data_IF_692833226322
#
_entry.id   IF_692833226322
#
_cell.length_a   1.000
_cell.length_b   1.000
_cell.length_c   1.000
_cell.angle_alpha   90.00
_cell.angle_beta   90.00
_cell.angle_gamma   90.00
#
_symmetry.space_group_name_H-M   'P 1'
#
loop_
_entity.id
_entity.type
_entity.pdbx_description
1 polymer ?
#
# COMPACT_ATOMS: atom_id res chain seq x y z
N UNK A 1 9.06 -14.52 22.96
CA UNK A 1 8.14 -14.28 22.06
C UNK A 1 6.98 -14.28 21.45
N UNK A 2 6.28 -14.18 22.78
CA UNK A 2 4.86 -13.84 22.95
C UNK A 2 4.61 -12.47 22.87
N UNK A 3 5.50 -11.85 23.58
CA UNK A 3 5.54 -9.82 23.39
C UNK A 3 5.66 -9.66 22.14
N UNK A 4 6.71 -9.97 21.54
CA UNK A 4 7.32 -9.54 20.11
C UNK A 4 6.36 -9.68 19.29
N UNK A 5 5.51 -11.05 19.27
CA UNK A 5 4.42 -10.98 18.57
C UNK A 5 3.07 -9.85 18.52
N UNK A 6 3.37 -9.79 19.97
CA UNK A 6 1.82 -8.53 20.38
C UNK A 6 2.21 -7.26 19.73
N UNK A 7 3.10 -7.32 19.86
CA UNK A 7 4.22 -5.54 19.49
C UNK A 7 3.59 -6.10 18.13
N UNK A 8 4.11 -6.53 17.48
CA UNK A 8 3.92 -6.69 15.54
C UNK A 8 2.93 -6.30 15.20
N UNK A 9 1.72 -7.34 16.09
CA UNK A 9 0.09 -7.36 15.48
C UNK A 9 -0.55 -5.78 15.93
N UNK A 10 -0.01 -5.15 17.25
CA UNK A 10 -0.45 -3.95 17.51
C UNK A 10 -0.17 -2.88 16.49
N UNK A 11 1.74 -2.88 15.90
CA UNK A 11 1.63 -2.00 14.72
C UNK A 11 1.40 -2.13 13.36
N UNK A 12 0.94 -3.57 13.23
CA UNK A 12 0.14 -3.54 12.14
C UNK A 12 -1.07 -2.66 12.46
N UNK A 13 -1.72 -3.17 13.34
CA UNK A 13 -3.08 -2.45 13.07
C UNK A 13 -3.56 -0.72 13.42
N UNK A 14 -1.98 -0.18 13.45
CA UNK A 14 -1.91 1.17 13.82
C UNK A 14 -1.40 1.51 12.56
N UNK A 15 -1.00 0.58 11.87
CA UNK A 15 -0.27 0.82 10.59
C UNK A 15 -1.25 1.01 9.52
N UNK A 16 -2.77 0.16 9.76
CA UNK A 16 -3.96 -0.48 8.85
C UNK A 16 -4.83 0.80 9.39
N UNK A 17 -5.05 1.72 10.39
CA UNK A 17 -5.66 2.61 11.07
C UNK A 17 -5.26 4.13 10.25
N UNK A 18 -3.47 3.86 10.07
CA UNK A 18 -2.67 5.19 9.98
C UNK A 18 -3.07 5.71 8.48
N UNK A 19 -3.15 3.95 7.96
CA UNK A 19 -2.86 3.90 6.16
C UNK A 19 -4.70 4.41 6.05
N UNK A 20 -5.84 4.21 6.32
CA UNK A 20 -7.31 4.75 6.14
C UNK A 20 -7.52 5.90 6.55
N UNK A 21 -6.85 6.20 7.56
CA UNK A 21 -6.84 8.09 7.62
C UNK A 21 -5.99 9.00 6.90
N UNK A 22 -5.37 8.23 6.37
CA UNK A 22 -4.59 9.15 5.35
C UNK A 22 -4.91 9.08 3.59
N UNK A 23 -5.29 7.79 3.51
CA UNK A 23 -6.34 7.40 2.35
C UNK A 23 -7.77 8.78 2.52
N UNK A 24 -8.04 8.82 3.16
CA UNK A 24 -9.72 9.66 3.59
C UNK A 24 -9.25 10.90 4.19
N UNK A 25 -8.34 11.54 4.50
CA UNK A 25 -8.23 12.70 4.38
C UNK A 25 -7.51 13.42 3.47
N UNK A 26 -6.79 13.04 3.00
CA UNK A 26 -5.39 13.44 1.60
C UNK A 26 -6.09 12.88 0.53
N UNK A 27 -7.17 13.31 0.47
CA UNK A 27 -7.95 13.28 -1.58
C UNK A 27 -7.42 14.29 -2.19
N UNK A 28 -6.60 14.23 -2.90
CA UNK A 28 -6.01 14.81 -3.97
C UNK A 28 -6.58 15.17 -5.11
N UNK A 29 -7.91 15.62 -5.64
CA UNK A 29 -8.58 15.98 -6.54
C UNK A 29 -8.59 15.97 -7.94
N UNK A 30 -8.32 14.81 -8.78
CA UNK A 30 -7.95 15.22 -10.20
C UNK A 30 -9.09 15.79 -11.22
N UNK A 31 -8.33 17.03 -11.12
CA UNK A 31 -9.36 17.65 -12.19
C UNK A 31 -10.03 17.16 -13.27
N UNK A 32 -9.58 16.07 -13.62
CA UNK A 32 -10.23 15.69 -15.26
C UNK A 32 -10.89 14.26 -15.21
N UNK A 33 -10.61 13.63 -13.71
CA UNK A 33 -11.48 12.65 -13.97
C UNK A 33 -12.51 12.47 -12.74
N UNK A 34 -13.76 11.98 -12.40
CA UNK A 34 -14.50 11.87 -11.01
C UNK A 34 -13.43 11.52 -9.99
N UNK A 35 -12.05 10.53 -10.40
CA UNK A 35 -11.23 10.19 -9.34
C UNK A 35 -10.88 10.75 -7.88
N UNK A 36 -10.48 10.57 -6.66
CA UNK A 36 -9.69 11.14 -6.41
C UNK A 36 -8.31 10.33 -6.07
N UNK A 37 -7.35 10.70 -6.14
CA UNK A 37 -5.78 9.86 -5.64
C UNK A 37 -5.46 10.18 -3.94
N UNK A 38 -5.53 8.76 -3.60
CA UNK A 38 -5.64 8.81 -1.83
C UNK A 38 -4.19 8.10 -1.48
N UNK A 39 -3.68 8.86 -0.55
CA UNK A 39 -2.45 8.71 0.17
C UNK A 39 -2.35 6.93 0.76
N UNK A 40 -3.23 6.08 0.57
CA UNK A 40 -3.51 5.08 1.60
C UNK A 40 -1.88 4.05 0.76
N UNK A 41 -1.64 4.20 -0.02
CA UNK A 41 -0.38 3.24 -0.78
C UNK A 41 0.96 4.29 0.01
N UNK A 42 0.92 5.08 0.71
CA UNK A 42 2.26 5.45 1.30
C UNK A 42 1.76 4.63 2.37
N UNK A 43 0.98 4.48 3.43
CA UNK A 43 1.32 3.74 3.95
C UNK A 43 1.28 2.29 4.18
N UNK A 44 0.49 1.97 3.04
CA UNK A 44 1.11 0.38 2.61
C UNK A 44 2.40 0.13 2.28
N UNK A 45 3.02 0.68 1.49
CA UNK A 45 4.33 0.59 0.95
C UNK A 45 5.15 0.59 2.49
N UNK A 46 5.22 1.53 3.07
CA UNK A 46 5.63 1.84 4.23
C UNK A 46 6.11 0.62 4.93
N UNK A 47 5.01 0.04 5.45
CA UNK A 47 3.83 -1.28 6.20
C UNK A 47 5.22 -2.30 6.00
N UNK A 48 5.16 -2.67 4.66
CA UNK A 48 5.73 -3.75 3.55
C UNK A 48 7.60 -3.13 3.86
N UNK A 49 7.72 -2.27 3.83
CA UNK A 49 9.37 -1.85 3.88
C UNK A 49 9.93 -2.03 5.02
N UNK A 50 8.66 -2.17 6.35
CA UNK A 50 9.56 -2.21 7.90
C UNK A 50 8.98 -3.42 8.44
N UNK A 51 8.37 -3.94 8.02
CA UNK A 51 6.91 -5.22 8.45
C UNK A 51 7.43 -5.91 7.96
N UNK A 52 7.41 -5.83 6.60
CA UNK A 52 7.90 -7.59 5.88
C UNK A 52 6.57 -7.95 5.34
N UNK A 53 6.77 -9.04 4.46
CA UNK A 53 6.12 -9.62 3.25
C UNK A 53 4.46 -9.65 3.90
N UNK A 54 4.39 -10.64 5.08
CA UNK A 54 2.72 -11.13 5.73
C UNK A 54 2.30 -9.96 6.51
N UNK A 55 2.62 -8.86 7.15
CA UNK A 55 2.58 -7.97 7.91
C UNK A 55 2.24 -6.74 6.49
N UNK A 56 2.71 -6.74 5.83
CA UNK A 56 2.30 -5.20 4.40
C UNK A 56 1.69 -5.95 3.79
N UNK A 57 1.20 -7.30 3.24
CA UNK A 57 -0.02 -7.76 2.88
C UNK A 57 -1.13 -7.84 3.74
N UNK A 58 -1.04 -7.81 4.99
CA UNK A 58 -2.41 -7.30 6.36
C UNK A 58 -2.61 -5.87 5.74
N UNK A 59 -1.47 -5.16 6.41
CA UNK A 59 -2.26 -3.68 6.21
C UNK A 59 -2.71 -3.14 4.76
N UNK A 60 -1.93 -3.70 3.71
CA UNK A 60 -2.24 -3.11 2.12
C UNK A 60 -3.58 -3.30 1.90
N UNK A 61 -4.35 -5.12 1.95
CA UNK A 61 -5.39 -5.38 2.02
C UNK A 61 -6.41 -4.95 2.42
N UNK A 62 -6.10 -5.26 4.40
CA UNK A 62 -7.62 -4.50 5.30
C UNK A 62 -7.65 -3.30 4.70
N UNK A 63 -6.63 -2.22 4.80
CA UNK A 63 -6.88 -0.70 4.70
C UNK A 63 -7.22 -0.84 3.67
N UNK A 64 -7.23 -0.85 2.46
CA UNK A 64 -7.53 -0.76 0.95
C UNK A 64 -9.01 -0.94 1.10
N UNK A 65 -9.51 -2.63 1.61
CA UNK A 65 -11.19 -2.93 1.70
C UNK A 65 -11.09 -1.59 2.72
N UNK A 66 -11.22 -1.57 4.46
CA UNK A 66 -11.98 -0.71 4.90
C UNK A 66 -12.17 0.77 4.03
N UNK A 67 -11.06 1.34 3.44
CA UNK A 67 -11.14 2.65 2.68
C UNK A 67 -12.28 2.81 1.80
N UNK A 68 -12.28 1.36 1.15
CA UNK A 68 -13.04 1.42 0.10
C UNK A 68 -14.95 1.50 0.67
N UNK A 69 -14.94 0.66 1.45
CA UNK A 69 -15.83 0.93 2.23
C UNK A 69 -16.55 1.92 2.96
N UNK A 70 -15.83 2.51 3.71
CA UNK A 70 -15.92 4.03 4.41
C UNK A 70 -16.37 4.94 3.21
N UNK A 71 -15.76 4.57 1.99
CA UNK A 71 -15.97 5.85 0.88
C UNK A 71 -17.05 5.74 -0.08
N UNK A 72 -17.80 4.55 0.66
CA UNK A 72 -19.21 4.56 -0.24
C UNK A 72 -18.98 3.33 -1.88
N UNK A 73 -17.30 3.02 -2.12
CA UNK A 73 -17.35 2.13 -3.01
C UNK A 73 -17.46 0.52 -2.35
N UNK A 74 -18.79 -0.20 -2.30
CA UNK A 74 -18.19 -1.25 -1.60
C UNK A 74 -18.19 -2.42 -2.15
N UNK A 75 -18.35 -2.21 -4.05
CA UNK A 75 -18.27 -3.15 -4.58
C UNK A 75 -16.47 -3.32 -5.11
N UNK A 76 -16.01 -2.28 -4.40
CA UNK A 76 -14.44 -2.73 -4.95
C UNK A 76 -13.89 -3.17 -3.77
N UNK A 77 -14.34 -3.59 -2.79
CA UNK A 77 -13.74 -3.76 -1.39
C UNK A 77 -13.21 -4.98 -1.83
N UNK A 78 -13.70 -6.13 -1.95
CA UNK A 78 -12.82 -7.67 -2.24
C UNK A 78 -11.08 -7.03 -3.40
N UNK A 79 -11.77 -6.14 -4.51
CA UNK A 79 -10.57 -6.01 -5.21
C UNK A 79 -9.24 -5.39 -4.55
N UNK A 80 -9.61 -4.54 -3.65
CA UNK A 80 -8.46 -3.30 -3.32
C UNK A 80 -7.98 -4.10 -1.84
N UNK A 81 -8.75 -5.67 -1.61
CA UNK A 81 -7.85 -6.41 -0.33
C UNK A 81 -7.56 -7.27 -1.10
N UNK A 82 -7.32 -7.61 -2.26
CA UNK A 82 -6.52 -8.78 -3.12
C UNK A 82 -5.28 -7.42 -3.85
N UNK A 83 -5.57 -6.35 -4.02
CA UNK A 83 -4.74 -6.06 -5.14
C UNK A 83 -3.67 -4.75 -4.24
N UNK A 84 -4.25 -4.54 -3.27
CA UNK A 84 -2.93 -3.58 -2.32
C UNK A 84 -2.70 -5.12 -1.42
N UNK A 85 -3.35 -6.21 -0.74
CA UNK A 85 -2.64 -6.90 -0.10
C UNK A 85 -1.87 -7.77 -1.00
N UNK A 86 -1.75 -7.96 -2.47
CA UNK A 86 -0.81 -8.55 -2.90
C UNK A 86 0.34 -7.51 -3.14
N UNK A 87 -0.43 -6.41 -3.30
CA UNK A 87 0.97 -5.14 -3.65
C UNK A 87 1.94 -5.06 -2.18
N UNK A 88 1.35 -5.43 -0.71
CA UNK A 88 1.96 -5.21 0.40
C UNK A 88 3.02 -6.32 0.36
N UNK A 89 2.38 -7.45 0.11
CA UNK A 89 3.14 -9.05 -0.16
C UNK A 89 4.25 -8.48 -0.56
N UNK A 90 4.43 -8.26 -2.30
CA UNK A 90 5.20 -7.93 -2.89
C UNK A 90 6.53 -7.35 -2.57
N UNK A 91 6.49 -5.83 -2.22
CA UNK A 91 7.05 -5.23 -1.94
C UNK A 91 7.74 -5.68 -0.48
N UNK A 92 7.65 -5.93 0.50
CA UNK A 92 7.68 -7.13 1.43
C UNK A 92 8.99 -7.67 1.23
N UNK A 93 8.15 -8.48 0.09
CA UNK A 93 8.95 -9.72 -0.32
C UNK A 93 10.32 -9.51 -0.69
N UNK A 94 10.19 -9.00 -1.93
CA UNK A 94 11.71 -7.99 -2.70
C UNK A 94 12.18 -7.77 -1.63
N UNK A 95 11.65 -6.56 -0.97
CA UNK A 95 12.24 -5.57 0.08
C UNK A 95 13.45 -6.43 1.08
N UNK A 96 12.76 -7.58 1.78
CA UNK A 96 13.21 -8.41 2.86
C UNK A 96 14.46 -9.78 1.88
N UNK A 97 13.88 -10.12 0.95
CA UNK A 97 15.25 -10.44 0.16
C UNK A 97 16.34 -10.12 -0.44
N UNK A 98 16.17 -9.02 -0.60
CA UNK A 98 17.21 -8.21 -1.26
C UNK A 98 17.67 -7.14 0.08
N UNK A 99 17.09 -7.38 0.68
CA UNK A 99 17.99 -6.31 2.29
C UNK A 99 18.91 -5.30 2.12
N UNK A 100 20.39 -6.56 1.50
CA UNK A 100 21.69 -6.29 1.52
C UNK A 100 21.85 -5.11 -0.12
N UNK A 101 20.69 -5.10 -0.51
CA UNK A 101 21.26 -3.94 -1.73
C UNK A 101 20.50 -2.61 -1.64
N UNK A 102 21.24 -1.98 -1.75
CA UNK A 102 20.62 -0.66 -1.39
C UNK A 102 19.21 0.21 -2.91
N UNK A 103 19.42 -0.73 -3.74
CA UNK A 103 18.55 -0.51 -4.82
C UNK A 103 17.03 -1.11 -4.97
N UNK A 104 16.78 -2.11 -3.59
CA UNK A 104 16.52 -2.83 -3.34
C UNK A 104 14.90 -2.68 -3.12
N UNK A 105 14.65 -1.64 -2.37
CA UNK A 105 13.75 -0.88 -1.89
C UNK A 105 12.46 -0.21 -3.02
N UNK A 106 13.86 0.01 -3.73
CA UNK A 106 12.59 0.94 -5.14
C UNK A 106 12.58 0.18 -5.95
N UNK A 107 13.17 -1.06 -6.41
CA UNK A 107 12.20 -2.57 -7.00
C UNK A 107 11.33 -2.37 -6.52
N UNK A 108 11.61 -3.22 -5.29
CA UNK A 108 10.18 -3.61 -4.36
C UNK A 108 8.93 -2.80 -4.77
N UNK A 109 9.26 -1.30 -4.46
CA UNK A 109 8.09 -0.54 -5.15
C UNK A 109 7.59 0.02 -6.30
N UNK A 110 8.30 -0.55 -6.79
CA UNK A 110 8.37 -0.32 -8.63
C UNK A 110 7.66 -1.92 -8.92
N UNK A 111 7.28 -3.10 -8.45
CA UNK A 111 6.90 -4.03 -8.86
C UNK A 111 5.47 -4.21 -7.72
N UNK A 112 5.26 -3.40 -6.54
CA UNK A 112 3.94 -3.81 -6.16
C UNK A 112 3.40 -2.61 -6.74
N UNK A 113 3.95 -1.74 -6.92
CA UNK A 113 3.07 -0.74 -7.79
C UNK A 113 2.41 -1.08 -9.29
N UNK A 114 3.16 -1.62 -9.89
CA UNK A 114 2.70 -2.67 -10.82
C UNK A 114 1.66 -4.09 -10.77
N UNK A 115 1.61 -4.48 -9.36
CA UNK A 115 0.61 -5.11 -8.85
C UNK A 115 -0.64 -4.79 -8.48
N UNK A 116 -0.46 -3.56 -8.30
CA UNK A 116 -1.69 -2.71 -7.56
C UNK A 116 -2.22 -2.27 -9.23
N UNK A 117 -1.32 -1.72 -10.00
CA UNK A 117 -2.30 -1.12 -11.21
C UNK A 117 -2.57 -2.07 -11.87
N UNK A 118 -2.06 -3.11 -12.35
CA UNK A 118 -2.72 -4.32 -12.40
C UNK A 118 -3.95 -4.66 -12.36
N UNK A 119 -3.90 -4.92 -10.57
CA UNK A 119 -5.06 -5.48 -10.16
C UNK A 119 -6.72 -4.35 -10.28
N UNK A 120 -5.84 -2.81 -10.50
CA UNK A 120 -7.23 -2.06 -10.63
C UNK A 120 -7.96 -1.92 -12.24
N UNK A 121 -6.65 -2.42 -12.73
CA UNK A 121 -7.11 -2.45 -14.18
C UNK A 121 -7.77 -4.15 -14.72
N UNK A 122 -8.06 -4.98 -13.88
CA UNK A 122 -8.97 -6.34 -13.83
C UNK A 122 -10.14 -5.43 -13.23
N UNK A 123 -9.98 -4.86 -12.31
CA UNK A 123 -11.42 -4.52 -11.31
C UNK A 123 -11.98 -3.20 -11.77
N UNK A 124 -11.31 -2.27 -12.26
CA UNK A 124 -12.22 -1.55 -13.26
C UNK A 124 -13.19 -1.87 -14.63
N UNK A 125 -11.99 -3.12 -15.36
CA UNK A 125 -12.75 -3.60 -16.48
C UNK A 125 -14.14 -4.52 -15.84
N UNK A 126 -13.33 -5.55 -15.20
CA UNK A 126 -14.57 -5.97 -14.43
C UNK A 126 -15.93 -5.40 -14.00
N UNK A 127 -15.85 -4.67 -13.28
CA UNK A 127 -16.97 -3.37 -12.31
C UNK A 127 -17.34 -2.39 -13.73
N UNK A 128 -16.80 -1.69 -14.52
CA UNK A 128 -17.33 -1.14 -15.69
C UNK A 128 -17.12 -1.53 -16.88
N UNK A 129 -16.29 -1.27 -17.41
CA UNK A 129 -15.85 -1.73 -18.88
C UNK A 129 -14.32 -1.46 -18.45
N UNK A 130 -14.31 -2.31 -20.39
CA UNK A 130 -12.40 -2.50 -20.50
C UNK A 130 -11.92 -1.20 -20.56
N UNK A 131 -12.62 -0.48 -21.56
CA UNK A 131 -12.32 1.57 -21.48
C UNK A 131 -12.65 2.04 -20.24
N UNK A 132 -12.80 1.75 -18.99
CA UNK A 132 -12.62 2.00 -17.94
C UNK A 132 -11.20 1.79 -17.26
N UNK A 133 -10.97 0.53 -17.57
CA UNK A 133 -9.45 0.02 -16.59
C UNK A 133 -8.24 0.69 -17.72
N UNK A 134 -8.36 0.46 -19.10
CA UNK A 134 -7.17 1.75 -19.57
C UNK A 134 -7.67 3.00 -19.07
N UNK A 135 -8.02 3.52 -19.12
CA UNK A 135 -8.31 4.90 -18.28
C UNK A 135 -7.67 5.01 -16.92
N UNK A 136 -8.37 4.19 -16.22
CA UNK A 136 -7.37 4.21 -14.46
C UNK A 136 -6.34 4.30 -14.84
N UNK A 137 -6.29 3.40 -15.86
CA UNK A 137 -4.45 3.42 -15.36
C UNK A 137 -3.66 4.36 -15.41
N UNK A 138 -3.80 5.69 -15.81
CA UNK A 138 -2.61 6.73 -15.45
C UNK A 138 -3.10 8.15 -14.26
N UNK A 139 -4.42 7.24 -13.53
CA UNK A 139 -4.75 8.03 -12.08
C UNK A 139 -4.20 6.70 -10.88
N UNK A 140 -4.33 5.66 -11.44
CA UNK A 140 -3.06 4.26 -10.94
C UNK A 140 -1.73 4.35 -10.71
N UNK A 141 -1.40 4.84 -11.39
CA UNK A 141 0.45 5.31 -12.05
C UNK A 141 0.55 6.75 -10.94
N UNK A 142 -0.39 7.89 -11.27
CA UNK A 142 -0.02 8.78 -10.03
C UNK A 142 -0.14 8.95 -8.85
N UNK A 143 -1.18 7.81 -8.40
CA UNK A 143 -1.34 7.17 -6.69
C UNK A 143 -0.08 6.78 -6.74
N UNK A 144 0.41 5.55 -7.00
CA UNK A 144 1.65 4.70 -6.95
C UNK A 144 2.45 5.48 -6.49
N UNK A 145 2.88 6.47 -7.57
CA UNK A 145 4.02 7.34 -7.64
C UNK A 145 4.11 8.47 -6.68
N UNK A 146 3.16 9.15 -6.15
CA UNK A 146 3.04 9.95 -4.81
C UNK A 146 3.14 8.70 -3.55
N UNK A 147 2.29 7.82 -3.43
CA UNK A 147 2.41 6.72 -2.36
C UNK A 147 3.94 6.31 -1.92
N UNK A 148 5.11 6.33 -3.05
CA UNK A 148 6.13 5.81 -3.20
C UNK A 148 6.96 7.08 -2.76
N UNK A 149 7.29 7.79 -2.93
CA UNK A 149 7.36 9.50 -3.07
C UNK A 149 7.91 8.97 -1.52
N UNK A 150 6.12 9.67 -1.19
CA UNK A 150 5.90 9.93 0.53
C UNK A 150 6.29 8.74 1.39
N UNK A 151 5.97 7.17 1.07
CA UNK A 151 6.57 6.01 1.74
C UNK A 151 8.53 6.39 1.78
N UNK A 152 8.81 6.39 0.98
CA UNK A 152 10.35 6.91 1.06
C UNK A 152 10.97 7.54 1.89
N UNK A 153 10.38 9.03 1.69
CA UNK A 153 10.82 10.40 2.67
C UNK A 153 10.11 9.25 4.05
N UNK A 154 9.05 8.81 4.51
CA UNK A 154 8.73 8.70 5.46
C UNK A 154 9.88 7.38 6.19
N UNK A 155 10.34 6.61 5.46
CA UNK A 155 11.27 5.53 5.63
C UNK A 155 12.73 5.90 6.21
N UNK A 156 13.11 6.83 5.40
CA UNK A 156 14.37 7.42 5.69
C UNK A 156 14.70 8.37 7.06
N UNK A 157 12.99 9.02 7.47
CA UNK A 157 13.06 9.44 8.75
C UNK A 157 12.72 8.53 9.83
N UNK A 158 12.51 7.09 9.66
CA UNK A 158 12.11 6.13 10.12
C UNK A 158 12.18 5.17 10.48
N UNK A 159 12.97 4.94 9.35
CA UNK A 159 13.73 2.87 9.51
C UNK A 159 14.77 2.94 11.03
N UNK A 160 15.54 3.95 10.89
CA UNK A 160 16.91 4.03 12.08
C UNK A 160 15.83 3.97 13.24
N UNK A 161 14.75 4.56 13.92
CA UNK A 161 13.89 4.29 15.46
C UNK A 161 13.14 2.52 15.19
N UNK A 162 12.71 2.59 14.09
CA UNK A 162 12.12 1.90 14.29
C UNK A 162 12.30 0.18 14.65
N UNK A 163 13.80 -0.07 13.52
CA UNK A 163 14.66 -0.97 13.86
C UNK A 163 14.92 -1.45 15.55
N UNK A 164 15.39 -0.56 15.72
CA UNK A 164 15.53 -0.46 17.19
C UNK A 164 14.23 -0.54 18.60
N UNK A 165 13.27 -0.18 17.77
CA UNK A 165 12.01 -1.00 18.86
C UNK A 165 11.92 -2.70 18.73
N UNK A 166 11.93 -2.70 17.37
CA UNK A 166 11.32 -4.38 17.25
C UNK A 166 12.98 -5.41 17.09
N UNK A 167 13.63 -4.85 17.35
CA UNK A 167 15.26 -6.10 17.38
C UNK A 167 14.82 -6.53 16.13
N UNK A 168 14.91 -6.02 14.28
CA UNK A 168 14.36 -6.83 13.15
C UNK A 168 16.24 -7.21 13.08
N UNK A 169 17.22 -7.72 13.22
CA UNK A 169 18.50 -7.76 12.77
C UNK A 169 18.07 -8.31 11.14
#
# INVERSE_FOLDING_TARGET
>A
MKSKRIKLNVFTALMIAMSVVLGRCFLIPIFWTRGNINLCDAGIMLASLILGPFYGALVGGISGMLLDLISGYAQFAIFSLIAHGLEGLVIGFIYFKLKNRTWSKYLALFLGSVVMIAGYVVADSYLYSLKAGWLGIGTNILQALIGAIVSLSLYFALSKKIHNIFEIN
#
